data_IF_499097398980
#
_entry.id   IF_499097398980
#
_cell.length_a   1.000
_cell.length_b   1.000
_cell.length_c   1.000
_cell.angle_alpha   90.00
_cell.angle_beta   90.00
_cell.angle_gamma   90.00
#
_symmetry.space_group_name_H-M   'P 1'
#
loop_
_entity.id
_entity.type
_entity.pdbx_description
1 polymer ?
#
# COMPACT_ATOMS: atom_id res chain seq x y z
N UNK A 1 32.03 5.01 33.01
CA UNK A 1 30.54 5.40 32.98
C UNK A 1 29.87 5.65 31.50
N UNK A 2 30.50 7.23 31.43
CA UNK A 2 30.28 7.82 30.09
C UNK A 2 30.67 7.42 29.28
N UNK A 3 32.11 6.34 29.07
CA UNK A 3 32.23 6.20 27.74
C UNK A 3 31.41 4.72 27.29
N UNK A 4 30.91 4.33 28.17
CA UNK A 4 29.85 3.11 28.01
C UNK A 4 28.64 3.39 27.49
N UNK A 5 28.02 4.58 27.81
CA UNK A 5 27.00 5.40 27.48
C UNK A 5 27.22 5.79 25.93
N UNK A 6 28.32 6.59 25.73
CA UNK A 6 28.26 6.71 24.75
C UNK A 6 28.24 5.77 23.15
N UNK A 7 29.20 4.54 24.22
CA UNK A 7 29.34 3.54 22.97
C UNK A 7 28.00 2.91 22.50
N UNK A 8 26.81 2.62 23.89
CA UNK A 8 25.61 2.33 23.86
C UNK A 8 24.48 3.17 22.80
N UNK A 9 25.09 4.50 22.65
CA UNK A 9 24.08 5.50 21.64
C UNK A 9 24.68 5.48 20.22
N UNK A 10 25.67 4.99 20.53
CA UNK A 10 26.52 5.10 18.84
C UNK A 10 25.77 3.53 18.73
N UNK A 11 25.93 2.01 18.87
CA UNK A 11 25.16 1.09 19.26
C UNK A 11 24.14 1.09 18.67
N UNK A 12 22.68 1.87 19.57
CA UNK A 12 21.68 2.08 18.93
C UNK A 12 21.42 3.35 17.72
N UNK A 13 22.42 4.07 17.50
CA UNK A 13 22.26 4.75 16.56
C UNK A 13 22.28 3.44 14.98
N UNK A 14 23.16 2.96 14.90
CA UNK A 14 23.82 2.06 13.79
C UNK A 14 22.42 1.08 13.49
N UNK A 15 22.10 0.60 14.76
CA UNK A 15 21.28 -0.06 14.52
C UNK A 15 19.75 0.34 13.73
N UNK A 16 19.75 1.57 14.72
CA UNK A 16 18.24 1.87 13.87
C UNK A 16 18.49 2.56 12.06
N UNK A 17 19.58 2.75 11.75
CA UNK A 17 19.96 3.18 10.91
C UNK A 17 19.91 1.96 9.98
N UNK A 18 20.56 0.96 10.46
CA UNK A 18 20.47 -0.53 9.65
C UNK A 18 18.94 -1.08 9.96
N UNK A 19 18.11 -0.48 10.38
CA UNK A 19 16.82 -1.15 10.27
C UNK A 19 16.21 -0.04 9.19
N UNK A 20 16.30 1.04 9.11
CA UNK A 20 16.23 1.70 7.90
C UNK A 20 16.47 1.38 6.17
N UNK A 21 18.07 1.34 6.56
CA UNK A 21 18.12 0.51 5.22
C UNK A 21 17.74 -0.85 5.02
N UNK A 22 17.24 -1.68 5.97
CA UNK A 22 15.93 -2.72 5.55
C UNK A 22 15.19 -2.69 5.22
N UNK A 23 14.36 -1.47 5.37
CA UNK A 23 12.76 -1.01 5.75
C UNK A 23 13.15 -0.75 3.93
N UNK A 24 13.97 0.82 3.59
CA UNK A 24 14.09 1.10 1.80
C UNK A 24 14.56 0.04 1.00
N UNK A 25 15.01 -1.06 1.14
CA UNK A 25 15.55 -2.36 0.48
C UNK A 25 14.09 -3.00 0.10
N UNK A 26 13.16 -3.49 1.47
CA UNK A 26 11.96 -4.27 1.35
C UNK A 26 10.87 -3.35 0.91
N UNK A 27 11.19 -2.09 0.43
CA UNK A 27 10.08 -0.79 0.05
C UNK A 27 10.49 -1.07 -1.70
N UNK A 28 11.59 -1.59 -1.91
CA UNK A 28 11.89 -1.87 -3.65
C UNK A 28 11.57 -3.17 -4.16
N UNK A 29 10.79 -3.82 -3.24
CA UNK A 29 10.04 -4.71 -3.79
C UNK A 29 8.91 -4.93 -3.33
N UNK A 30 7.57 -3.84 -4.06
CA UNK A 30 6.11 -3.95 -3.85
C UNK A 30 5.36 -5.15 -4.19
N UNK A 31 4.39 -5.03 -3.08
CA UNK A 31 3.93 -6.83 -3.06
C UNK A 31 2.07 -6.34 -2.75
N UNK A 32 1.40 -6.90 -3.24
CA UNK A 32 -0.20 -6.54 -3.12
C UNK A 32 -0.48 -6.61 -2.18
N UNK A 33 -1.30 -5.43 -1.31
CA UNK A 33 -1.59 -5.36 0.23
C UNK A 33 -2.82 -6.14 0.16
N UNK A 34 -3.31 -6.78 -1.01
CA UNK A 34 -4.46 -7.68 -0.53
C UNK A 34 -4.66 -8.57 -1.42
N UNK A 35 -5.40 -9.67 -1.33
CA UNK A 35 -5.91 -10.50 -2.09
C UNK A 35 -6.67 -10.10 -3.35
N UNK A 36 -6.67 -10.83 -4.32
CA UNK A 36 -7.43 -10.09 -5.53
C UNK A 36 -6.58 -10.54 -7.33
N UNK A 37 -7.97 -9.77 -7.81
CA UNK A 37 -7.52 -10.24 -9.43
C UNK A 37 -6.44 -8.83 -10.01
N UNK A 38 -5.79 -8.92 -10.36
CA UNK A 38 -4.40 -8.19 -11.15
C UNK A 38 -5.52 -7.55 -12.88
N UNK A 39 -5.23 -5.83 -12.28
CA UNK A 39 -6.08 -5.64 -13.77
C UNK A 39 -4.84 -4.78 -14.42
N UNK A 40 -5.44 -3.73 -15.10
CA UNK A 40 -4.06 -2.91 -15.70
C UNK A 40 -2.86 -2.36 -14.58
N UNK A 41 -1.61 -3.13 -15.57
CA UNK A 41 -0.36 -2.51 -15.24
C UNK A 41 -0.05 -1.65 -15.73
N UNK A 42 0.09 -0.23 -15.50
CA UNK A 42 0.25 0.68 -16.31
C UNK A 42 2.41 1.19 -16.53
N UNK A 43 3.01 0.38 -15.37
CA UNK A 43 4.33 0.23 -15.19
C UNK A 43 4.94 -0.34 -16.37
N UNK A 44 6.49 0.39 -17.06
CA UNK A 44 6.66 -0.23 -18.10
C UNK A 44 8.11 -0.91 -17.23
N UNK A 45 8.98 -1.57 -17.70
CA UNK A 45 10.24 -2.05 -17.24
C UNK A 45 11.38 -1.05 -18.01
N UNK A 46 12.04 -0.48 -16.90
CA UNK A 46 13.38 0.49 -17.35
C UNK A 46 12.51 2.13 -17.13
N UNK A 47 11.36 2.11 -16.74
CA UNK A 47 10.23 3.60 -17.23
C UNK A 47 10.70 3.78 -15.31
N UNK A 48 11.01 5.64 -15.15
CA UNK A 48 10.98 5.61 -13.05
C UNK A 48 10.08 5.99 -13.16
N UNK A 49 9.25 4.98 -11.57
CA UNK A 49 8.08 5.47 -11.22
C UNK A 49 8.74 6.31 -9.58
N UNK A 50 7.99 6.85 -9.45
CA UNK A 50 8.20 7.59 -7.66
C UNK A 50 6.85 6.85 -6.82
N UNK A 51 7.09 7.13 -5.58
CA UNK A 51 6.12 6.61 -5.02
C UNK A 51 5.12 7.01 -4.68
N UNK A 52 4.53 7.74 -5.49
CA UNK A 52 3.14 8.12 -5.80
C UNK A 52 2.39 7.12 -7.18
N UNK A 53 3.55 6.74 -7.64
CA UNK A 53 2.90 6.69 -8.80
C UNK A 53 2.22 5.28 -8.95
N UNK A 54 1.06 4.93 -9.49
CA UNK A 54 0.21 3.64 -9.71
C UNK A 54 1.38 2.76 -10.31
N UNK A 55 1.35 1.62 -9.58
CA UNK A 55 2.12 0.28 -10.56
C UNK A 55 0.85 -0.22 -10.94
N UNK A 56 0.07 -0.96 -10.17
CA UNK A 56 -0.46 -1.95 -10.77
C UNK A 56 -2.19 -1.55 -10.10
N UNK A 57 -3.47 -2.01 -10.91
CA UNK A 57 -4.54 -2.12 -10.02
C UNK A 57 -5.15 -3.59 -9.31
N UNK A 58 -5.62 -3.62 -8.17
CA UNK A 58 -5.84 -4.94 -7.99
C UNK A 58 -7.53 -5.00 -7.79
N UNK A 59 -8.08 -5.48 -8.14
CA UNK A 59 -9.75 -6.10 -8.38
C UNK A 59 -10.30 -6.83 -7.00
N UNK A 60 -10.99 -6.70 -6.28
CA UNK A 60 -11.89 -7.62 -4.72
C UNK A 60 -12.79 -8.36 -5.45
N UNK A 61 -12.95 -9.25 -6.34
CA UNK A 61 -14.11 -10.05 -6.86
C UNK A 61 -15.61 -10.39 -5.41
N UNK A 62 -14.57 -10.82 -4.52
CA UNK A 62 -15.70 -11.08 -3.10
C UNK A 62 -16.21 -10.09 -2.55
N UNK A 63 -15.65 -8.55 -2.33
CA UNK A 63 -16.59 -7.49 -2.12
C UNK A 63 -16.63 -6.65 -3.65
N UNK A 64 -17.01 -7.11 -4.60
CA UNK A 64 -18.00 -6.07 -5.51
C UNK A 64 -19.26 -5.82 -5.34
N UNK A 65 -19.77 -4.29 -5.61
CA UNK A 65 -21.15 -4.06 -5.24
C UNK A 65 -21.65 -3.76 -6.75
N UNK A 66 -23.05 -3.50 -6.76
CA UNK A 66 -23.84 -2.95 -7.76
C UNK A 66 -23.75 -1.66 -7.42
N UNK A 67 -24.13 -0.38 -7.85
CA UNK A 67 -24.14 0.80 -7.96
C UNK A 67 -25.23 1.23 -8.86
N UNK A 68 -26.34 1.44 -8.30
CA UNK A 68 -27.83 2.05 -8.88
C UNK A 68 -27.70 3.40 -9.04
N UNK A 69 -27.92 4.41 -9.58
CA UNK A 69 -28.26 5.38 -9.09
C UNK A 69 -29.66 5.51 -9.73
N UNK A 70 -30.42 6.10 -8.67
CA UNK A 70 -32.29 5.92 -8.86
C UNK A 70 -32.74 7.69 -8.35
N UNK A 71 -33.29 7.90 -8.67
CA UNK A 71 -34.40 9.74 -8.49
C UNK A 71 -35.03 8.87 -7.56
N UNK A 72 -34.70 9.32 -6.33
CA UNK A 72 -35.93 10.05 -5.00
C UNK A 72 -37.54 9.54 -4.75
N UNK A 73 -37.45 9.94 -6.37
CA UNK A 73 -39.39 9.42 -6.62
C UNK A 73 -39.59 7.74 -6.56
N UNK A 74 -38.39 7.38 -7.21
CA UNK A 74 -38.93 5.78 -7.75
C UNK A 74 -38.21 5.26 -6.32
N UNK A 75 -37.14 5.66 -5.49
CA UNK A 75 -36.79 5.02 -4.52
C UNK A 75 -37.88 4.87 -3.17
N UNK A 76 -38.60 5.40 -3.16
CA UNK A 76 -39.80 5.13 -2.68
C UNK A 76 -40.73 4.08 -2.57
N UNK A 77 -40.46 3.46 -3.67
CA UNK A 77 -41.31 2.07 -3.77
C UNK A 77 -40.66 1.11 -3.72
N UNK A 78 -39.41 1.44 -3.73
CA UNK A 78 -38.39 0.32 -3.37
C UNK A 78 -38.02 -0.20 -1.78
N UNK A 79 -38.44 -1.86 -1.87
CA UNK A 79 -38.14 -2.39 -0.88
C UNK A 79 -36.59 -3.36 -0.61
N UNK A 80 -36.15 -3.18 0.81
CA UNK A 80 -35.00 -4.15 0.59
C UNK A 80 -35.87 -5.33 0.76
N UNK A 81 -35.24 -6.51 -0.52
CA UNK A 81 -35.26 -8.25 -0.21
C UNK A 81 -35.33 -8.81 0.94
#
# INVERSE_FOLDING_TARGET
IELREKYRAALQQAEQQLIELKVQQQDLQVKAPVDGEVGPIPAEVGELFNANSPLATLIRLPEAYFVYNLREDILADIRKG
#
